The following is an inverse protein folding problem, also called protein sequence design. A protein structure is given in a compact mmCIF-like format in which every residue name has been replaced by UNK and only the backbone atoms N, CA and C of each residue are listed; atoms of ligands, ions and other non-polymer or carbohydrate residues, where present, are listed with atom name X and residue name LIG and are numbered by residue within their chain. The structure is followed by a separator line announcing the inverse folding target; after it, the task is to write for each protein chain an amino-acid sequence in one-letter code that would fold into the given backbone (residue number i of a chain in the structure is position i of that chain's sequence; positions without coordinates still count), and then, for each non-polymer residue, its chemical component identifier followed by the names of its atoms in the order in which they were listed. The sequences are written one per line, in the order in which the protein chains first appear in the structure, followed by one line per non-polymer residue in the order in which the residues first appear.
data_IF_538253495013
#
_entry.id   IF_538253495013
#
_cell.length_a   1.000
_cell.length_b   1.000
_cell.length_c   1.000
_cell.angle_alpha   90.00
_cell.angle_beta   90.00
_cell.angle_gamma   90.00
#
_symmetry.space_group_name_H-M   'P 1'
#
loop_
_entity.id
_entity.type
_entity.pdbx_description
1 polymer ?
#
# COMPACT_ATOMS: atom_id res chain seq x y z
N UNK A 1 18.51 -22.51 -15.65
CA UNK A 1 18.48 -21.28 -15.23
C UNK A 1 17.09 -20.31 -15.19
N UNK A 2 16.45 -20.13 -13.50
CA UNK A 2 15.21 -19.85 -13.62
C UNK A 2 15.73 -18.52 -13.40
N UNK A 3 15.17 -17.49 -14.19
CA UNK A 3 15.67 -15.99 -14.29
C UNK A 3 15.07 -15.41 -12.61
N UNK A 4 15.74 -14.50 -11.96
CA UNK A 4 14.19 -14.46 -10.54
C UNK A 4 13.61 -13.09 -11.56
N UNK A 5 12.60 -12.64 -11.08
CA UNK A 5 11.48 -11.51 -11.82
C UNK A 5 10.63 -11.33 -10.75
N UNK A 6 10.35 -10.10 -11.01
CA UNK A 6 9.37 -9.30 -10.15
C UNK A 6 8.04 -9.03 -11.02
N UNK A 7 7.18 -9.42 -10.57
CA UNK A 7 5.38 -8.56 -11.27
C UNK A 7 5.02 -7.50 -10.01
N UNK A 8 4.34 -6.51 -10.63
CA UNK A 8 3.80 -5.52 -10.03
C UNK A 8 2.47 -5.22 -10.15
N UNK A 9 1.65 -5.60 -9.81
CA UNK A 9 0.23 -5.30 -9.72
C UNK A 9 -0.22 -4.41 -9.47
N UNK A 10 -0.52 -2.97 -9.62
CA UNK A 10 -0.60 -2.05 -8.99
C UNK A 10 -2.25 -1.23 -9.10
N UNK A 11 -2.55 -0.78 -7.98
CA UNK A 11 -4.17 -0.68 -8.09
C UNK A 11 -4.83 -1.44 -8.59
N UNK A 12 -4.86 -2.63 -8.07
CA UNK A 12 -5.52 -3.98 -8.70
C UNK A 12 -7.08 -4.30 -8.35
N UNK A 13 -7.53 -2.89 -8.65
CA UNK A 13 -9.07 -2.72 -8.20
C UNK A 13 -10.12 -2.83 -9.08
N UNK A 14 -10.37 -3.41 -9.70
CA UNK A 14 -11.42 -3.40 -10.52
C UNK A 14 -11.71 -5.42 -10.24
N UNK A 15 -12.92 -5.26 -9.76
CA UNK A 15 -13.69 -6.86 -9.15
C UNK A 15 -13.96 -7.37 -10.45
N UNK A 16 -14.21 -7.42 -11.40
CA UNK A 16 -14.13 -7.53 -12.72
C UNK A 16 -12.99 -8.44 -13.33
N UNK A 17 -11.77 -8.39 -12.87
CA UNK A 17 -10.46 -8.96 -13.47
C UNK A 17 -9.97 -9.70 -12.44
N UNK A 18 -10.47 -11.56 -13.33
CA UNK A 18 -9.60 -12.37 -12.68
C UNK A 18 -8.26 -12.00 -12.75
N UNK A 19 -7.62 -12.18 -11.45
CA UNK A 19 -5.94 -11.41 -11.12
C UNK A 19 -5.32 -12.58 -11.23
N UNK A 20 -5.57 -13.97 -11.06
CA UNK A 20 -5.13 -15.19 -10.95
C UNK A 20 -4.50 -15.42 -12.34
N UNK A 21 -5.48 -15.06 -13.46
CA UNK A 21 -5.43 -15.44 -14.91
C UNK A 21 -3.40 -14.76 -15.48
N UNK A 22 -3.02 -13.68 -14.92
CA UNK A 22 -1.82 -13.39 -15.07
C UNK A 22 -0.85 -13.35 -13.86
N UNK A 23 -1.15 -14.19 -13.10
CA UNK A 23 0.03 -14.79 -12.32
C UNK A 23 1.08 -15.75 -12.89
N UNK A 24 2.13 -15.31 -12.90
CA UNK A 24 2.61 -17.01 -14.03
C UNK A 24 2.88 -18.08 -13.13
N UNK A 25 2.58 -19.36 -13.15
CA UNK A 25 2.28 -20.41 -12.62
C UNK A 25 4.13 -20.83 -12.70
N UNK A 26 4.31 -20.59 -10.72
CA UNK A 26 6.20 -21.49 -11.43
C UNK A 26 6.50 -21.46 -9.79
N UNK A 27 7.55 -21.81 -9.50
CA UNK A 27 7.79 -21.81 -8.22
C UNK A 27 9.53 -20.83 -7.47
N UNK A 28 9.26 -19.73 -8.60
CA UNK A 28 10.31 -18.51 -8.65
C UNK A 28 9.52 -17.45 -9.20
N UNK A 29 10.63 -16.32 -8.44
CA UNK A 29 9.70 -14.92 -8.97
C UNK A 29 8.67 -14.67 -7.45
N UNK A 30 8.66 -13.23 -7.89
CA UNK A 30 7.78 -12.43 -7.01
C UNK A 30 6.79 -11.92 -7.26
N UNK A 31 5.90 -11.52 -6.68
CA UNK A 31 4.66 -10.96 -7.09
C UNK A 31 3.96 -9.83 -5.97
N UNK A 32 4.16 -8.51 -6.23
CA UNK A 32 3.53 -7.74 -5.04
C UNK A 32 2.16 -7.18 -5.57
N UNK A 33 1.00 -7.20 -5.17
CA UNK A 33 -0.15 -6.79 -5.67
C UNK A 33 -0.74 -5.67 -4.61
N UNK A 34 -0.86 -3.95 -4.60
CA UNK A 34 -1.63 -3.25 -3.97
C UNK A 34 -3.10 -3.03 -4.53
N UNK A 35 -3.92 -3.17 -3.62
CA UNK A 35 -5.35 -3.10 -3.95
C UNK A 35 -6.20 -2.32 -2.53
N UNK A 36 -7.02 -1.59 -3.36
CA UNK A 36 -8.53 -1.45 -2.35
C UNK A 36 -9.23 -2.41 -1.88
N UNK A 37 -9.12 -3.22 -3.26
CA UNK A 37 -10.24 -4.74 -2.82
C UNK A 37 -10.05 -5.52 -1.59
N UNK A 38 -10.42 -5.72 -0.59
CA UNK A 38 -9.97 -6.43 0.71
C UNK A 38 -9.71 -7.73 0.16
N UNK A 39 -10.66 -8.50 -0.70
CA UNK A 39 -10.85 -9.69 -1.14
C UNK A 39 -9.27 -9.78 -1.81
N UNK A 40 -8.41 -9.08 -2.35
CA UNK A 40 -7.42 -9.68 -2.86
C UNK A 40 -6.07 -10.31 -2.34
N UNK A 41 -6.36 -10.00 -0.52
CA UNK A 41 -6.21 -10.88 0.27
C UNK A 41 -6.25 -12.23 0.03
N UNK A 42 -6.44 -12.66 -0.43
CA UNK A 42 -6.92 -14.18 -0.67
C UNK A 42 -6.46 -14.50 -1.46
N UNK A 43 -5.43 -13.99 -1.67
CA UNK A 43 -4.39 -14.46 -3.42
C UNK A 43 -2.80 -14.24 -3.07
N UNK A 44 -2.78 -13.92 -1.49
CA UNK A 44 -1.53 -13.97 -0.80
C UNK A 44 -1.25 -15.06 -0.02
N UNK A 45 0.73 -15.18 -0.40
CA UNK A 45 0.90 -16.57 0.18
C UNK A 45 0.76 -16.42 2.04
N UNK A 46 0.17 -17.59 2.80
CA UNK A 46 0.06 -17.19 4.28
C UNK A 46 1.26 -16.28 5.15
N UNK A 47 1.32 -15.53 5.27
CA UNK A 47 1.91 -14.19 6.12
C UNK A 47 2.00 -13.04 4.90
N UNK A 48 1.44 -13.38 3.70
CA UNK A 48 2.20 -12.12 2.95
C UNK A 48 1.19 -11.22 2.59
N UNK A 49 0.35 -11.50 3.22
CA UNK A 49 -0.57 -9.74 3.49
C UNK A 49 0.03 -8.75 4.21
N UNK A 50 -0.65 -7.86 3.92
CA UNK A 50 -0.49 -6.51 4.71
C UNK A 50 -1.39 -5.31 4.71
N UNK A 51 -2.22 -5.09 5.32
CA UNK A 51 -3.21 -4.46 5.49
C UNK A 51 -2.63 -2.98 6.15
N UNK A 52 -2.63 -1.83 5.23
CA UNK A 52 -2.55 -0.54 5.36
C UNK A 52 -3.56 0.07 6.50
N UNK A 53 -3.13 0.22 7.63
CA UNK A 53 -3.95 1.21 8.56
C UNK A 53 -4.24 2.44 7.93
N UNK A 54 -4.99 3.21 8.61
CA UNK A 54 -4.53 4.50 8.99
C UNK A 54 -3.30 5.38 9.27
N UNK A 55 -2.54 6.52 8.92
CA UNK A 55 -1.48 7.01 10.00
C UNK A 55 -1.83 7.58 11.37
N UNK A 56 -1.03 7.13 11.84
CA UNK A 56 -1.26 7.49 13.70
C UNK A 56 -1.86 9.30 13.18
N UNK A 57 -2.43 9.78 14.18
CA UNK A 57 -2.64 11.76 13.85
C UNK A 57 -1.56 12.67 14.19
N UNK A 58 -0.19 11.91 14.94
CA UNK A 58 1.14 12.77 14.79
C UNK A 58 1.74 12.64 13.70
N UNK A 59 1.37 10.91 12.78
CA UNK A 59 2.23 10.95 11.29
C UNK A 59 1.33 12.09 10.27
N UNK A 60 0.09 11.97 10.51
CA UNK A 60 -0.47 12.52 9.35
C UNK A 60 -0.33 14.30 9.27
N UNK A 61 -0.14 14.78 10.86
CA UNK A 61 0.29 15.97 11.32
C UNK A 61 1.38 15.87 10.49
N UNK A 62 2.44 15.18 10.72
CA UNK A 62 4.38 15.73 10.57
C UNK A 62 3.77 15.31 8.63
N UNK A 63 3.04 14.50 8.14
CA UNK A 63 2.81 14.54 6.61
C UNK A 63 2.90 15.61 6.10
N UNK A 64 1.57 16.34 6.95
CA UNK A 64 0.87 17.68 6.01
C UNK A 64 1.49 18.24 6.56
N UNK A 65 2.71 19.25 7.57
CA UNK A 65 3.34 19.98 7.48
C UNK A 65 4.51 19.76 6.50
N UNK A 66 5.10 18.53 6.44
CA UNK A 66 6.05 18.25 5.91
C UNK A 66 5.98 18.43 4.27
N UNK A 67 4.45 18.36 3.90
CA UNK A 67 3.86 18.53 2.09
C UNK A 67 3.82 20.40 1.96
N UNK A 68 3.38 20.91 3.30
CA UNK A 68 3.30 22.09 3.08
C UNK A 68 4.09 22.66 3.10
N UNK A 69 5.31 22.71 3.45
CA UNK A 69 6.87 23.24 3.74
C UNK A 69 6.67 24.21 5.23
N UNK A 70 5.75 23.71 5.98
CA UNK A 70 5.50 24.47 7.50
C UNK A 70 6.66 23.41 8.05
N UNK A 71 6.54 24.51 9.30
CA UNK A 71 7.26 24.07 10.40
C UNK A 71 7.06 23.20 11.69
N UNK A 72 7.64 22.24 12.26
CA UNK A 72 6.55 21.84 13.29
C UNK A 72 6.27 22.73 14.74
N UNK A 73 6.25 24.19 14.33
CA UNK A 73 6.01 24.42 15.82
C UNK A 73 4.66 24.34 16.34
N UNK A 74 4.64 24.46 17.81
CA UNK A 74 2.94 24.35 18.10
C UNK A 74 2.38 25.02 17.85
N UNK A 75 1.97 26.14 17.02
CA UNK A 75 0.96 26.37 16.34
C UNK A 75 0.47 25.77 14.86
N UNK A 76 1.62 25.37 14.18
CA UNK A 76 1.00 25.05 13.06
C UNK A 76 0.47 23.41 13.26
N UNK A 77 1.29 22.88 14.29
CA UNK A 77 1.10 21.71 14.84
C UNK A 77 -0.16 21.64 15.52
N UNK A 78 -0.74 22.62 16.29
CA UNK A 78 -2.40 22.91 16.92
C UNK A 78 -3.44 23.20 15.48
N UNK A 79 -2.77 23.62 14.77
CA UNK A 79 -3.61 24.14 13.47
C UNK A 79 -3.85 22.73 12.53
N UNK A 80 -2.73 22.24 12.37
CA UNK A 80 -2.77 20.44 11.62
C UNK A 80 -3.89 19.60 12.31
N UNK A 81 -3.72 19.46 13.41
CA UNK A 81 -4.32 18.02 14.54
C UNK A 81 -5.90 19.09 14.40
N UNK A 82 -6.36 20.03 14.34
CA UNK A 82 -7.74 21.00 14.78
C UNK A 82 -8.17 20.63 12.98
N UNK A 83 -8.05 20.82 12.48
CA UNK A 83 -8.32 21.19 10.75
C UNK A 83 -9.36 19.91 10.50
#
# INVERSE_FOLDING_TARGET
MHKDWLVIFDNADDPNIDLSKYIPQCNHGNVIITSCLTEVHQMASPGFHLDFSDLEQSEAVDLLLKHAHENSDNDNQQLACNG
#
